data_IF_256039406862
#
_entry.id   IF_256039406862
#
_cell.length_a   1.000
_cell.length_b   1.000
_cell.length_c   1.000
_cell.angle_alpha   90.00
_cell.angle_beta   90.00
_cell.angle_gamma   90.00
#
_symmetry.space_group_name_H-M   'P 1'
#
loop_
_entity.id
_entity.type
_entity.pdbx_description
1 polymer ?
#
# COMPACT_ATOMS: atom_id res chain seq x y z
N UNK A 1 0.51 14.80 6.34
CA UNK A 1 -0.14 13.41 6.25
C UNK A 1 -1.07 12.98 5.05
N UNK A 2 -0.64 12.96 3.85
CA UNK A 2 -1.46 13.53 2.99
C UNK A 2 -1.63 12.10 2.15
N UNK A 3 -2.00 10.93 2.37
CA UNK A 3 -2.82 10.54 1.33
C UNK A 3 -4.24 9.39 2.56
N UNK A 4 -3.97 8.99 3.74
CA UNK A 4 -4.60 8.52 4.69
C UNK A 4 -4.98 7.12 4.43
N UNK A 5 -3.94 6.17 3.37
CA UNK A 5 -4.57 5.07 3.02
C UNK A 5 -3.76 4.06 3.83
N UNK A 6 -3.16 4.11 5.03
CA UNK A 6 -2.25 3.61 5.86
C UNK A 6 -3.08 4.13 7.58
N UNK A 7 -3.69 3.59 7.72
CA UNK A 7 -4.68 4.30 9.19
C UNK A 7 -3.72 3.96 10.22
N UNK A 8 -3.33 4.51 11.20
CA UNK A 8 -2.65 4.19 12.68
C UNK A 8 -3.59 4.20 13.84
N UNK A 9 -3.75 2.93 14.33
CA UNK A 9 -4.50 3.17 15.59
C UNK A 9 -3.91 2.50 16.84
N UNK A 10 -3.22 3.35 17.15
CA UNK A 10 -1.93 3.37 18.53
C UNK A 10 -0.86 2.48 18.03
N UNK A 11 -0.61 1.11 18.45
CA UNK A 11 0.44 0.60 18.09
C UNK A 11 -0.20 -0.31 16.41
N UNK A 12 -1.00 -0.12 15.79
CA UNK A 12 -1.75 -1.51 14.88
C UNK A 12 -1.58 -0.25 13.79
N UNK A 13 -1.49 -0.87 12.28
CA UNK A 13 -1.32 -0.12 11.39
C UNK A 13 -2.60 -1.13 10.54
N UNK A 14 -3.52 -0.01 9.87
CA UNK A 14 -4.42 -0.92 8.81
C UNK A 14 -4.21 0.09 7.44
N UNK A 15 -4.51 -0.78 6.68
CA UNK A 15 -4.88 -0.21 5.23
C UNK A 15 -6.47 -0.39 5.06
N UNK A 16 -7.37 0.42 4.82
CA UNK A 16 -8.53 0.63 4.35
C UNK A 16 -9.58 -0.63 5.94
N UNK A 17 -9.49 -1.98 5.78
CA UNK A 17 -10.22 -2.77 6.36
C UNK A 17 -9.35 -3.97 6.79
N UNK A 18 -8.00 -3.63 5.85
CA UNK A 18 -7.13 -4.79 6.16
C UNK A 18 -6.23 -4.71 7.14
N UNK A 19 -6.07 -5.26 8.46
CA UNK A 19 -4.95 -5.06 9.65
C UNK A 19 -3.89 -5.19 8.50
N UNK A 20 -2.63 -4.74 8.48
CA UNK A 20 -1.40 -4.92 8.12
C UNK A 20 0.00 -5.96 9.61
N UNK A 21 -0.84 -5.31 10.68
CA UNK A 21 -0.19 -5.71 11.95
C UNK A 21 0.22 -4.89 13.48
N UNK A 22 0.81 -4.73 14.11
CA UNK A 22 1.48 -4.10 15.32
C UNK A 22 2.69 -3.60 14.87
N UNK A 23 2.85 -2.17 14.46
CA UNK A 23 4.09 -1.61 14.57
C UNK A 23 4.54 -1.53 13.18
N UNK A 24 5.91 -0.90 12.17
CA UNK A 24 6.03 -0.55 11.26
C UNK A 24 6.95 -1.83 10.82
N UNK A 25 7.43 -2.71 11.54
CA UNK A 25 8.58 -3.57 11.46
C UNK A 25 7.61 -4.83 11.10
N UNK A 26 6.76 -5.23 11.17
CA UNK A 26 4.85 -6.65 10.73
C UNK A 26 4.41 -6.19 10.23
N UNK A 27 4.51 -4.78 10.22
CA UNK A 27 3.73 -4.36 8.74
C UNK A 27 4.42 -4.54 7.11
N UNK A 28 5.63 -4.48 7.38
CA UNK A 28 6.50 -4.47 6.55
C UNK A 28 6.31 -5.81 6.36
N UNK A 29 6.84 -6.52 6.82
CA UNK A 29 6.90 -7.94 7.12
C UNK A 29 5.62 -8.44 6.40
N UNK A 30 4.70 -8.22 6.27
CA UNK A 30 2.90 -8.87 6.09
C UNK A 30 3.01 -8.50 5.06
N UNK A 31 3.83 -6.76 4.35
CA UNK A 31 3.56 -6.42 3.11
C UNK A 31 4.30 -7.49 2.16
N UNK A 32 5.90 -7.69 2.57
CA UNK A 32 6.53 -9.06 1.80
C UNK A 32 6.15 -9.90 1.69
N UNK A 33 5.32 -10.37 2.62
CA UNK A 33 4.89 -12.09 2.29
C UNK A 33 3.80 -12.03 1.33
N UNK A 34 2.59 -10.97 1.20
CA UNK A 34 1.47 -10.56 0.44
C UNK A 34 1.68 -9.81 -0.38
N UNK A 35 2.21 -10.10 -1.57
CA UNK A 35 3.19 -9.24 -2.78
C UNK A 35 1.56 -8.37 -3.42
N UNK A 36 0.76 -9.39 -3.33
CA UNK A 36 -0.67 -8.94 -4.26
C UNK A 36 -1.03 -8.39 -3.45
N UNK A 37 -1.36 -8.31 -2.32
CA UNK A 37 -1.60 -7.07 -0.85
C UNK A 37 -0.84 -5.68 -1.25
N UNK A 38 0.28 -5.90 -1.34
CA UNK A 38 1.42 -4.75 -1.53
C UNK A 38 0.81 -3.90 -2.80
N UNK A 39 0.98 -4.85 -4.21
CA UNK A 39 0.17 -4.50 -5.12
C UNK A 39 -1.02 -3.35 -5.27
N UNK A 40 -1.65 -4.00 -4.63
CA UNK A 40 -2.63 -3.04 -4.18
C UNK A 40 -2.98 -2.03 -3.39
N UNK A 41 -2.16 -2.20 -2.71
CA UNK A 41 -1.92 -0.93 -1.78
C UNK A 41 -1.22 0.09 -2.46
N UNK A 42 -0.03 -0.51 -3.30
CA UNK A 42 1.07 0.67 -4.05
C UNK A 42 0.15 1.33 -4.76
N UNK A 43 -1.00 0.60 -5.44
CA UNK A 43 -1.79 0.64 -7.07
C UNK A 43 -2.97 1.85 -6.16
N UNK A 44 -3.33 1.70 -5.21
CA UNK A 44 -3.81 2.98 -4.19
C UNK A 44 -3.25 4.13 -4.03
N UNK A 45 -2.20 3.79 -3.57
CA UNK A 45 -1.29 5.06 -3.34
C UNK A 45 -1.10 6.00 -4.63
N UNK A 46 -0.62 5.11 -5.25
CA UNK A 46 -0.60 5.72 -7.27
C UNK A 46 -1.64 6.33 -7.40
N UNK A 47 -2.72 5.93 -7.73
CA UNK A 47 -4.13 6.48 -7.46
C UNK A 47 -4.51 8.20 -6.85
N UNK A 48 -4.02 7.37 -5.62
CA UNK A 48 -4.86 8.83 -4.52
C UNK A 48 -3.03 10.21 -4.68
N UNK A 49 -2.03 9.52 -5.15
CA UNK A 49 -1.03 10.53 -5.38
C UNK A 49 -1.42 10.95 -7.37
N UNK A 50 -2.48 10.53 -7.63
CA UNK A 50 -2.83 10.75 -9.44
C UNK A 50 -1.46 10.48 -10.25
N UNK A 51 -0.45 9.49 -10.15
CA UNK A 51 0.78 8.72 -10.52
C UNK A 51 0.08 7.95 -11.58
N UNK A 52 0.45 7.45 -12.62
CA UNK A 52 0.36 6.37 -13.49
C UNK A 52 0.52 5.05 -12.54
N UNK A 53 0.01 4.53 -12.45
CA UNK A 53 -0.15 2.90 -12.20
C UNK A 53 1.41 2.30 -12.32
N UNK A 54 1.90 1.85 -12.35
CA UNK A 54 3.33 1.09 -12.41
C UNK A 54 2.97 -0.15 -13.70
N UNK A 55 2.37 -0.90 -13.05
CA UNK A 55 1.20 -1.46 -14.32
C UNK A 55 1.14 -0.88 -15.85
N UNK A 56 0.79 0.57 -15.66
CA UNK A 56 0.35 1.26 -16.85
C UNK A 56 1.65 1.52 -17.75
N UNK A 57 2.76 1.66 -16.33
CA UNK A 57 3.85 2.29 -17.61
C UNK A 57 4.45 1.45 -18.19
N UNK A 58 4.49 -0.10 -18.25
CA UNK A 58 5.50 -1.09 -19.35
C UNK A 58 4.39 -1.22 -20.31
N UNK A 59 2.89 -0.61 -20.41
CA UNK A 59 2.37 -0.91 -21.60
C UNK A 59 2.62 0.54 -22.90
N UNK A 60 2.88 1.71 -21.93
CA UNK A 60 2.81 2.55 -22.90
C UNK A 60 4.29 2.84 -24.04
N UNK A 61 5.41 1.68 -23.39
CA UNK A 61 6.69 1.25 -23.89
C UNK A 61 7.01 0.79 -24.91
N UNK A 62 6.07 -0.39 -25.53
CA UNK A 62 6.36 -1.14 -26.64
C UNK A 62 5.94 -0.65 -28.04
#
# INVERSE_FOLDING_TARGET
VEHDIVTKRGAFYSFGDTRLGQGRENSKIFLQENQDLFLVIENQILEAANLPQRAESIAAST
#
